data_IF_969621863523
#
_entry.id   IF_969621863523
#
_cell.length_a   1.000
_cell.length_b   1.000
_cell.length_c   1.000
_cell.angle_alpha   90.00
_cell.angle_beta   90.00
_cell.angle_gamma   90.00
#
_symmetry.space_group_name_H-M   'P 1'
#
loop_
_entity.id
_entity.type
_entity.pdbx_description
1 polymer ?
#
# COMPACT_ATOMS: atom_id res chain seq x y z
N UNK A 1 -14.59 -20.55 -5.44
CA UNK A 1 -15.37 -19.06 -5.02
C UNK A 1 -16.20 -18.67 -6.88
N UNK A 2 -16.56 -18.71 -7.48
CA UNK A 2 -16.82 -18.10 -8.86
C UNK A 2 -16.72 -16.56 -8.87
N UNK A 3 -16.05 -16.47 -10.30
CA UNK A 3 -15.33 -14.74 -11.02
C UNK A 3 -16.72 -13.90 -10.99
N UNK A 4 -18.26 -14.13 -11.00
CA UNK A 4 -19.36 -14.02 -11.27
C UNK A 4 -19.58 -13.30 -9.82
N UNK A 5 -19.82 -14.00 -8.68
CA UNK A 5 -19.69 -13.76 -7.11
C UNK A 5 -18.55 -12.72 -7.18
N UNK A 6 -17.47 -12.37 -7.47
CA UNK A 6 -16.75 -11.41 -6.93
C UNK A 6 -17.10 -9.79 -7.46
N UNK A 7 -17.95 -9.90 -8.38
CA UNK A 7 -18.91 -8.76 -9.31
C UNK A 7 -19.76 -8.11 -8.27
N UNK A 8 -20.40 -8.88 -7.86
CA UNK A 8 -21.91 -8.24 -7.12
C UNK A 8 -21.29 -7.75 -5.85
N UNK A 9 -21.54 -6.67 -5.87
CA UNK A 9 -21.45 -5.15 -5.07
C UNK A 9 -22.42 -5.93 -4.08
N UNK A 10 -21.50 -5.83 -2.76
CA UNK A 10 -22.43 -5.41 -1.43
C UNK A 10 -21.62 -4.77 -0.08
N UNK A 11 -21.90 -3.66 -0.02
CA UNK A 11 -21.10 -3.10 1.26
C UNK A 11 -21.43 -3.61 2.20
N UNK A 12 -22.69 -4.14 2.77
CA UNK A 12 -22.53 -4.71 3.58
C UNK A 12 -21.80 -5.65 4.63
N UNK A 13 -20.89 -5.48 5.59
CA UNK A 13 -20.10 -5.84 6.23
C UNK A 13 -20.61 -7.79 6.58
N UNK A 14 -20.27 -9.14 6.03
CA UNK A 14 -20.90 -10.40 6.53
C UNK A 14 -21.25 -10.55 8.08
N UNK A 15 -22.29 -10.96 8.33
CA UNK A 15 -22.38 -11.34 9.69
C UNK A 15 -21.54 -12.44 9.55
N UNK A 16 -20.57 -12.64 11.12
CA UNK A 16 -20.12 -14.15 11.39
C UNK A 16 -20.70 -15.18 12.06
N UNK A 17 -20.32 -16.21 11.71
CA UNK A 17 -20.95 -17.39 12.79
C UNK A 17 -19.99 -17.16 14.50
N UNK A 18 -20.77 -18.01 14.68
CA UNK A 18 -19.95 -17.96 16.37
C UNK A 18 -18.71 -18.52 16.08
N UNK A 19 -18.44 -19.77 15.58
CA UNK A 19 -16.76 -20.63 15.10
C UNK A 19 -16.27 -19.69 13.88
N UNK A 20 -17.05 -18.86 12.89
CA UNK A 20 -16.00 -17.66 12.18
C UNK A 20 -15.64 -16.65 13.09
N UNK A 21 -16.21 -16.37 13.88
CA UNK A 21 -16.06 -15.53 14.79
C UNK A 21 -14.57 -15.79 16.13
N UNK A 22 -14.72 -16.89 15.91
CA UNK A 22 -13.38 -17.87 16.86
C UNK A 22 -12.39 -17.87 15.95
N UNK A 23 -12.54 -18.35 14.94
CA UNK A 23 -11.31 -18.41 13.70
C UNK A 23 -10.82 -17.35 13.63
N UNK A 24 -11.90 -15.60 13.41
CA UNK A 24 -10.92 -14.59 13.32
C UNK A 24 -10.42 -14.14 14.32
N UNK A 25 -10.85 -14.52 15.56
CA UNK A 25 -9.92 -14.01 16.54
C UNK A 25 -9.00 -14.81 17.23
N UNK A 26 -8.59 -16.07 16.77
CA UNK A 26 -7.64 -16.78 16.88
C UNK A 26 -6.40 -16.63 15.68
N UNK A 27 -6.85 -16.17 15.01
CA UNK A 27 -6.04 -15.54 13.42
C UNK A 27 -5.70 -14.81 13.89
N UNK A 28 -6.34 -13.43 14.26
CA UNK A 28 -5.69 -11.56 15.19
C UNK A 28 -4.84 -12.46 15.87
N UNK A 29 -5.04 -13.35 17.11
CA UNK A 29 -4.19 -13.19 17.89
C UNK A 29 -3.05 -13.55 17.58
N UNK A 30 -3.15 -14.78 17.12
CA UNK A 30 -1.70 -15.60 15.98
C UNK A 30 -0.75 -14.46 15.17
N UNK A 31 -1.64 -13.44 14.46
CA UNK A 31 -0.82 -12.13 13.99
C UNK A 31 -0.26 -11.13 14.80
N UNK A 32 -0.85 -10.89 16.00
CA UNK A 32 -0.01 -10.11 17.38
C UNK A 32 0.92 -11.02 17.81
N UNK A 33 0.80 -12.48 17.94
CA UNK A 33 2.00 -12.99 18.74
C UNK A 33 3.38 -13.25 17.59
N UNK A 34 3.05 -13.06 16.74
CA UNK A 34 3.95 -13.41 15.55
C UNK A 34 4.70 -12.18 15.00
N UNK A 35 3.95 -11.00 15.23
CA UNK A 35 4.46 -9.45 15.11
C UNK A 35 5.15 -9.21 16.08
N UNK A 36 4.66 -9.59 17.48
CA UNK A 36 5.55 -9.62 18.87
C UNK A 36 6.64 -10.17 18.82
N UNK A 37 7.13 -11.30 18.17
CA UNK A 37 7.69 -12.37 18.33
C UNK A 37 9.04 -11.44 17.30
N UNK A 38 8.64 -10.90 16.08
CA UNK A 38 9.70 -10.17 14.77
C UNK A 38 10.06 -9.35 15.39
N UNK A 39 9.18 -8.13 16.29
CA UNK A 39 9.66 -6.92 16.83
C UNK A 39 10.77 -7.37 18.09
N UNK A 40 11.01 -8.31 18.95
CA UNK A 40 11.94 -8.81 19.59
C UNK A 40 12.95 -9.60 18.76
N UNK A 41 12.83 -10.31 17.81
CA UNK A 41 13.85 -10.73 16.88
C UNK A 41 14.38 -9.83 16.34
N UNK A 42 14.21 -8.57 16.45
CA UNK A 42 14.62 -7.45 15.77
C UNK A 42 15.76 -6.68 16.94
N UNK A 43 15.19 -6.65 18.21
CA UNK A 43 15.35 -5.90 19.54
C UNK A 43 16.94 -7.06 19.22
N UNK A 44 16.93 -8.37 19.32
CA UNK A 44 18.11 -9.15 19.11
C UNK A 44 19.27 -8.74 18.71
N UNK A 45 18.77 -8.61 17.30
CA UNK A 45 20.00 -8.09 16.10
C UNK A 45 20.44 -6.83 16.92
N UNK A 46 19.91 -6.24 17.10
CA UNK A 46 20.44 -4.40 17.29
C UNK A 46 21.12 -5.29 18.51
N UNK A 47 20.69 -5.77 19.54
CA UNK A 47 21.95 -6.01 20.66
C UNK A 47 22.85 -6.90 20.51
N UNK A 48 22.86 -7.88 19.18
CA UNK A 48 23.75 -8.32 18.31
C UNK A 48 24.74 -7.70 17.53
N UNK A 49 24.64 -6.73 16.80
CA UNK A 49 25.22 -5.65 16.17
C UNK A 49 25.80 -4.51 17.48
N UNK A 50 25.72 -4.54 18.57
CA UNK A 50 26.60 -3.49 19.45
C UNK A 50 27.11 -4.22 20.29
N UNK A 51 27.12 -5.63 20.08
CA UNK A 51 28.09 -6.55 21.05
C UNK A 51 27.21 -6.71 21.89
N UNK A 52 26.46 -6.67 22.74
CA UNK A 52 25.27 -6.59 23.80
C UNK A 52 24.61 -8.10 24.11
N UNK A 53 25.74 -9.11 24.04
CA UNK A 53 25.34 -10.52 23.53
C UNK A 53 24.61 -11.12 25.04
N UNK A 54 25.22 -10.60 26.19
CA UNK A 54 24.03 -11.11 27.62
C UNK A 54 22.58 -10.40 27.50
N UNK A 55 22.44 -9.14 27.19
CA UNK A 55 21.21 -9.18 27.03
C UNK A 55 20.27 -9.33 25.88
N UNK A 56 21.01 -9.38 24.76
CA UNK A 56 20.75 -10.02 23.65
C UNK A 56 20.04 -11.59 23.60
N UNK A 57 21.16 -12.69 24.79
CA UNK A 57 20.21 -13.95 24.93
C UNK A 57 19.84 -13.80 26.13
N UNK A 58 19.00 -13.28 26.71
CA UNK A 58 17.89 -13.00 27.64
C UNK A 58 17.08 -12.80 26.94
N UNK A 59 16.40 -12.13 25.99
CA UNK A 59 16.08 -11.47 24.86
C UNK A 59 15.94 -12.76 24.11
N UNK A 60 16.91 -13.99 23.68
CA UNK A 60 16.82 -14.91 22.63
C UNK A 60 16.23 -16.05 23.50
N UNK A 61 16.50 -15.90 24.92
CA UNK A 61 15.50 -17.06 25.75
C UNK A 61 13.72 -17.06 26.04
N UNK A 62 13.54 -15.77 25.96
CA UNK A 62 11.83 -15.24 25.72
C UNK A 62 11.64 -14.91 24.39
N UNK A 63 12.51 -15.22 23.40
CA UNK A 63 12.07 -15.51 22.42
C UNK A 63 11.89 -17.14 21.68
N UNK A 64 12.36 -17.65 22.14
CA UNK A 64 12.26 -19.20 22.09
C UNK A 64 11.19 -19.70 22.62
N UNK A 65 10.74 -19.21 23.81
CA UNK A 65 9.66 -19.37 24.56
C UNK A 65 8.11 -18.67 23.90
N UNK A 66 8.31 -17.80 23.01
CA UNK A 66 7.18 -17.01 22.18
C UNK A 66 6.90 -17.99 21.32
N UNK A 67 8.07 -18.31 20.13
CA UNK A 67 7.61 -19.06 18.88
C UNK A 67 7.45 -20.67 19.71
N UNK A 68 8.05 -21.19 20.76
CA UNK A 68 7.65 -22.70 21.21
C UNK A 68 5.79 -22.51 21.18
N UNK A 69 5.28 -21.12 22.08
CA UNK A 69 3.95 -21.25 22.46
C UNK A 69 3.03 -20.85 21.04
N UNK A 70 3.81 -20.22 20.34
CA UNK A 70 3.06 -19.73 18.83
C UNK A 70 2.63 -21.45 18.19
N UNK A 71 3.75 -22.09 18.27
CA UNK A 71 3.83 -23.37 17.54
C UNK A 71 2.50 -23.87 18.43
N UNK A 72 2.26 -23.93 19.78
CA UNK A 72 1.14 -24.92 20.46
C UNK A 72 -0.02 -23.95 20.59
N UNK A 73 -0.14 -22.87 20.18
CA UNK A 73 -1.10 -21.94 20.36
C UNK A 73 -2.06 -22.23 18.50
N UNK A 74 -0.88 -22.68 17.61
CA UNK A 74 -1.48 -23.34 15.94
C UNK A 74 -2.45 -24.42 16.10
N UNK A 75 -1.89 -25.39 17.46
CA UNK A 75 -2.38 -26.21 17.49
C UNK A 75 -3.45 -26.68 18.73
N UNK A 76 -3.91 -25.44 19.35
CA UNK A 76 -5.25 -25.48 20.15
C UNK A 76 -4.33 -25.77 21.81
N UNK A 77 -3.10 -25.82 22.09
CA UNK A 77 -2.50 -26.12 23.30
C UNK A 77 -2.17 -25.26 24.27
N UNK A 78 -1.93 -25.74 25.41
CA UNK A 78 -1.97 -24.95 26.64
C UNK A 78 -0.36 -24.63 26.64
N UNK A 79 -0.05 -23.02 26.82
CA UNK A 79 1.43 -22.92 26.65
C UNK A 79 2.30 -22.85 27.78
N UNK A 80 3.32 -23.37 27.53
CA UNK A 80 4.62 -23.29 28.88
C UNK A 80 4.87 -22.23 28.87
N UNK A 81 5.62 -22.29 30.35
CA UNK A 81 6.58 -21.02 31.17
C UNK A 81 7.79 -21.33 30.92
N UNK A 82 8.40 -22.44 30.58
CA UNK A 82 10.15 -22.53 30.61
C UNK A 82 10.44 -23.11 29.71
N UNK A 83 11.55 -23.12 29.51
CA UNK A 83 12.12 -23.78 28.18
C UNK A 83 12.54 -25.30 28.64
N UNK A 84 12.67 -25.36 29.77
CA UNK A 84 12.43 -26.90 30.67
C UNK A 84 11.32 -27.67 29.89
N UNK A 85 10.33 -27.35 29.71
CA UNK A 85 8.60 -27.71 29.29
C UNK A 85 9.26 -27.92 27.50
N UNK A 86 9.99 -27.84 26.87
CA UNK A 86 10.05 -28.15 25.08
C UNK A 86 9.59 -29.37 24.69
N UNK A 87 10.16 -30.51 25.49
CA UNK A 87 9.82 -31.57 25.48
C UNK A 87 8.96 -32.16 24.93
N UNK A 88 7.89 -31.82 26.23
CA UNK A 88 6.63 -31.65 26.44
C UNK A 88 6.38 -30.88 25.36
N UNK A 89 6.29 -30.11 24.91
CA UNK A 89 5.57 -28.97 23.92
C UNK A 89 5.68 -29.58 22.23
N UNK A 90 7.27 -30.35 22.08
CA UNK A 90 7.84 -30.62 20.88
C UNK A 90 6.51 -32.06 20.61
N UNK A 91 6.34 -33.23 21.64
CA UNK A 91 5.13 -33.82 21.36
C UNK A 91 3.76 -33.52 20.93
N UNK A 92 3.57 -32.19 21.64
CA UNK A 92 1.97 -31.94 20.99
C UNK A 92 1.86 -31.04 19.89
N UNK A 93 2.95 -30.85 19.20
CA UNK A 93 2.95 -29.77 17.81
C UNK A 93 2.86 -31.15 16.73
N UNK A 94 1.72 -31.40 16.17
CA UNK A 94 1.13 -32.07 15.00
C UNK A 94 2.00 -32.23 13.98
N UNK A 95 2.85 -30.81 13.63
CA UNK A 95 3.15 -30.17 12.19
C UNK A 95 4.99 -31.21 12.36
N UNK A 96 5.42 -31.97 11.70
CA UNK A 96 6.48 -32.64 11.27
C UNK A 96 7.87 -32.18 10.95
N UNK A 97 7.48 -30.99 10.08
CA UNK A 97 8.87 -29.99 10.17
C UNK A 97 8.82 -29.04 10.99
N UNK A 98 7.69 -28.58 11.72
CA UNK A 98 8.08 -27.82 12.69
C UNK A 98 8.94 -28.12 14.20
N UNK A 99 8.16 -29.63 14.37
CA UNK A 99 8.89 -30.68 15.28
C UNK A 99 10.36 -30.68 14.81
N UNK A 100 10.73 -31.18 13.14
CA UNK A 100 12.36 -31.50 13.01
C UNK A 100 13.06 -30.54 13.28
N UNK A 101 12.29 -28.71 13.21
CA UNK A 101 13.27 -27.62 12.76
C UNK A 101 13.59 -27.61 14.38
N UNK A 102 12.66 -27.81 15.23
CA UNK A 102 12.69 -27.95 16.77
C UNK A 102 13.68 -28.77 17.16
N UNK A 103 13.56 -29.97 16.93
CA UNK A 103 14.80 -31.49 16.94
C UNK A 103 16.26 -30.91 16.64
N UNK A 104 16.10 -30.26 15.26
CA UNK A 104 17.46 -29.63 14.81
C UNK A 104 18.28 -29.02 15.25
N UNK A 105 17.44 -28.36 16.26
CA UNK A 105 18.21 -26.79 16.75
C UNK A 105 18.42 -27.15 18.52
N UNK A 106 18.05 -28.43 19.30
CA UNK A 106 17.67 -28.84 20.32
C UNK A 106 18.96 -28.70 21.45
N UNK A 107 20.21 -28.59 20.73
CA UNK A 107 21.12 -28.17 21.36
C UNK A 107 21.26 -26.63 21.87
N UNK A 108 20.85 -25.81 20.96
CA UNK A 108 20.50 -24.31 21.02
C UNK A 108 19.56 -23.97 21.75
N UNK A 109 18.33 -24.47 22.12
CA UNK A 109 17.26 -24.50 22.92
C UNK A 109 17.91 -25.12 24.51
N UNK A 110 19.09 -25.97 24.43
CA UNK A 110 19.75 -26.24 25.77
C UNK A 110 20.56 -24.95 26.12
N UNK A 111 21.17 -24.60 25.47
CA UNK A 111 22.03 -23.49 25.44
C UNK A 111 21.34 -22.38 25.74
N UNK A 112 20.30 -21.75 25.04
CA UNK A 112 19.57 -20.79 26.11
C UNK A 112 18.86 -20.89 27.32
N UNK A 113 19.08 -22.02 27.61
CA UNK A 113 18.30 -22.76 29.52
C UNK A 113 19.43 -23.04 30.29
N UNK A 114 20.84 -22.88 29.83
CA UNK A 114 21.36 -22.52 30.73
C UNK A 114 22.05 -21.35 31.23
N UNK A 115 23.37 -20.82 32.55
CA UNK A 115 23.16 -19.62 33.38
C UNK A 115 25.24 -18.93 32.31
N UNK A 116 25.01 -19.68 31.35
CA UNK A 116 26.82 -19.00 30.63
C UNK A 116 26.65 -18.20 29.89
N UNK A 117 27.58 -17.28 30.15
CA UNK A 117 27.42 -16.60 29.24
C UNK A 117 27.89 -16.56 27.81
N UNK A 118 27.19 -16.62 27.09
CA UNK A 118 27.46 -17.19 25.50
C UNK A 118 28.34 -16.15 24.79
N UNK A 119 29.04 -16.75 23.71
CA UNK A 119 30.00 -15.48 22.80
C UNK A 119 29.09 -15.15 21.83
N UNK A 120 29.43 -14.37 20.92
CA UNK A 120 28.95 -13.50 19.93
C UNK A 120 29.08 -14.44 19.31
N UNK A 121 28.96 -15.84 18.46
CA UNK A 121 28.64 -16.62 17.26
C UNK A 121 27.80 -17.16 18.07
N UNK A 122 27.48 -17.65 19.36
CA UNK A 122 26.63 -17.97 19.69
C UNK A 122 25.56 -17.45 19.96
N UNK A 123 25.25 -16.31 20.49
CA UNK A 123 24.48 -15.10 20.29
C UNK A 123 23.63 -15.19 18.33
N UNK A 124 24.28 -15.05 17.57
CA UNK A 124 24.70 -15.11 16.32
C UNK A 124 23.26 -16.17 15.68
N UNK A 125 24.14 -17.23 15.98
CA UNK A 125 23.95 -18.53 15.86
C UNK A 125 22.07 -18.71 16.66
N UNK A 126 21.45 -17.95 17.71
CA UNK A 126 20.85 -18.35 18.27
C UNK A 126 19.47 -17.42 17.08
N UNK A 127 20.16 -16.45 16.89
CA UNK A 127 19.18 -15.29 16.20
C UNK A 127 18.73 -16.23 14.75
N UNK A 128 19.54 -16.56 14.07
CA UNK A 128 19.55 -17.37 13.04
C UNK A 128 18.43 -18.68 13.52
N UNK A 129 18.31 -19.88 13.88
CA UNK A 129 17.72 -20.27 14.14
C UNK A 129 16.32 -20.12 14.77
N UNK A 130 16.00 -19.01 15.73
CA UNK A 130 15.11 -18.69 15.91
C UNK A 130 14.03 -18.07 14.74
N UNK A 131 14.99 -17.07 14.12
CA UNK A 131 14.29 -16.30 13.11
C UNK A 131 13.76 -17.05 11.55
N UNK A 132 14.24 -18.74 11.42
CA UNK A 132 13.77 -20.17 10.61
C UNK A 132 12.29 -20.32 11.03
N UNK A 133 12.51 -21.03 12.63
CA UNK A 133 11.47 -21.59 13.29
C UNK A 133 9.99 -20.07 13.09
N UNK A 134 10.74 -18.67 13.31
CA UNK A 134 9.36 -17.95 13.66
C UNK A 134 9.11 -17.82 11.97
N UNK A 135 9.76 -17.82 10.99
CA UNK A 135 9.52 -17.44 9.26
C UNK A 135 8.91 -19.08 9.12
N UNK A 136 9.03 -20.26 9.59
CA UNK A 136 8.18 -20.98 9.34
C UNK A 136 6.65 -21.05 9.85
N UNK A 137 6.60 -20.38 11.03
CA UNK A 137 5.12 -20.33 11.93
C UNK A 137 4.33 -19.64 10.94
N UNK A 138 4.81 -17.95 10.36
CA UNK A 138 4.28 -16.86 9.42
C UNK A 138 3.49 -18.12 8.59
N UNK A 139 5.03 -18.71 7.46
CA UNK A 139 4.08 -19.50 6.47
C UNK A 139 3.03 -20.53 6.58
N UNK A 140 2.99 -21.52 7.68
CA UNK A 140 1.83 -22.22 8.60
C UNK A 140 0.43 -21.21 8.51
N UNK A 141 0.88 -20.25 9.56
CA UNK A 141 -0.38 -19.38 9.33
C UNK A 141 -0.84 -18.62 8.07
N UNK A 142 -0.37 -18.65 7.35
CA UNK A 142 -0.30 -17.81 5.84
C UNK A 142 -1.17 -18.76 5.24
N UNK A 143 -0.78 -20.42 5.37
CA UNK A 143 -1.74 -21.45 4.82
C UNK A 143 -2.76 -21.87 5.52
N UNK A 144 -3.37 -21.79 6.72
CA UNK A 144 -4.22 -21.96 7.42
C UNK A 144 -4.94 -20.80 7.14
N UNK A 145 -4.97 -19.28 6.79
CA UNK A 145 -5.75 -18.56 6.80
C UNK A 145 -6.16 -18.78 5.80
N UNK A 146 -5.63 -19.61 4.62
CA UNK A 146 -6.31 -19.94 3.25
C UNK A 146 -7.55 -21.38 3.28
N UNK A 147 -7.06 -22.16 4.26
CA UNK A 147 -7.81 -23.06 4.42
C UNK A 147 -8.81 -23.00 5.93
N UNK A 148 -8.63 -23.35 7.19
CA UNK A 148 -9.18 -23.62 7.97
C UNK A 148 -9.75 -22.40 8.69
N UNK A 149 -9.00 -21.08 8.76
CA UNK A 149 -8.78 -19.95 9.55
C UNK A 149 -9.60 -18.72 8.13
N UNK A 150 -10.04 -18.79 7.35
CA UNK A 150 -10.52 -18.71 5.96
C UNK A 150 -12.12 -18.03 6.44
N UNK A 151 -12.77 -16.90 6.71
CA UNK A 151 -13.83 -16.15 6.90
C UNK A 151 -14.33 -15.73 5.75
N UNK A 152 -15.88 -15.39 6.04
CA UNK A 152 -16.28 -14.75 4.99
C UNK A 152 -15.75 -13.20 4.98
N UNK A 153 -15.18 -12.50 5.90
CA UNK A 153 -14.79 -11.40 5.82
C UNK A 153 -13.34 -11.14 5.15
N UNK A 154 -13.11 -12.15 4.58
CA UNK A 154 -11.99 -12.04 3.59
C UNK A 154 -12.19 -12.09 2.20
N UNK A 155 -12.92 -12.88 1.74
CA UNK A 155 -13.49 -12.46 0.77
C UNK A 155 -14.19 -11.21 0.44
N UNK A 156 -15.06 -10.28 1.52
CA UNK A 156 -15.49 -9.30 1.64
C UNK A 156 -14.33 -7.95 1.35
N UNK A 157 -13.27 -8.37 2.07
CA UNK A 157 -11.81 -8.06 2.07
C UNK A 157 -11.43 -8.00 0.23
N UNK A 158 -11.14 -9.11 -0.46
CA UNK A 158 -10.59 -9.26 -1.39
C UNK A 158 -11.94 -8.37 -2.57
N UNK A 159 -13.57 -8.61 -2.14
CA UNK A 159 -14.48 -7.86 -3.39
C UNK A 159 -13.83 -6.66 -2.82
N UNK A 160 -13.87 -5.71 -2.20
CA UNK A 160 -13.69 -4.54 -1.73
C UNK A 160 -12.58 -3.80 -2.51
N UNK A 161 -10.98 -4.34 -2.07
CA UNK A 161 -9.69 -4.07 -2.96
C UNK A 161 -10.05 -4.03 -4.22
N UNK A 162 -10.56 -5.28 -5.09
CA UNK A 162 -10.87 -5.33 -6.54
C UNK A 162 -11.49 -4.39 -6.82
N UNK A 163 -13.13 -4.18 -6.20
CA UNK A 163 -13.59 -2.79 -6.34
C UNK A 163 -12.77 -1.25 -6.54
N UNK A 164 -12.21 -1.20 -5.71
CA UNK A 164 -11.01 0.07 -4.99
C UNK A 164 -10.00 0.04 -6.59
N UNK A 165 -9.22 -0.81 -6.87
CA UNK A 165 -8.67 -1.12 -8.18
C UNK A 165 -9.32 -0.52 -9.15
N UNK A 166 -10.42 -1.31 -9.51
CA UNK A 166 -11.26 -1.30 -10.70
C UNK A 166 -12.13 0.51 -10.64
N UNK A 167 -11.99 1.27 -9.10
CA UNK A 167 -12.36 2.61 -9.37
C UNK A 167 -11.55 3.34 -9.86
N UNK A 168 -10.47 3.53 -9.17
CA UNK A 168 -9.42 3.42 -9.47
C UNK A 168 -8.65 3.94 -10.77
N UNK A 169 -8.56 2.74 -11.59
CA UNK A 169 -8.40 2.64 -12.80
C UNK A 169 -9.69 3.40 -13.73
N UNK A 170 -10.68 3.48 -13.45
CA UNK A 170 -12.01 4.14 -14.22
C UNK A 170 -11.58 5.70 -14.14
N UNK A 171 -11.45 6.34 -13.08
CA UNK A 171 -11.15 7.25 -12.34
C UNK A 171 -9.74 8.26 -13.27
N UNK A 172 -9.01 7.22 -13.43
CA UNK A 172 -7.90 7.49 -13.90
C UNK A 172 -7.82 7.49 -15.45
N UNK A 173 -8.73 7.00 -16.32
CA UNK A 173 -8.65 7.15 -17.58
C UNK A 173 -9.68 8.23 -17.97
N UNK A 174 -10.95 8.33 -16.92
CA UNK A 174 -11.62 9.28 -16.98
C UNK A 174 -10.96 10.85 -16.79
N UNK A 175 -10.05 11.02 -16.19
CA UNK A 175 -9.24 12.25 -15.95
C UNK A 175 -7.86 12.01 -17.22
N UNK A 176 -7.10 10.91 -17.40
CA UNK A 176 -6.78 11.33 -18.63
C UNK A 176 -7.47 11.35 -20.27
N UNK A 177 -8.40 10.83 -20.13
CA UNK A 177 -9.05 11.39 -21.63
C UNK A 177 -8.96 12.72 -22.02
N UNK A 178 -9.86 13.44 -21.16
CA UNK A 178 -10.13 15.38 -20.96
C UNK A 178 -8.52 16.07 -21.00
N UNK A 179 -7.71 15.26 -19.59
CA UNK A 179 -6.71 15.97 -19.73
C UNK A 179 -5.86 16.19 -21.15
N UNK A 180 -5.45 14.64 -21.85
CA UNK A 180 -5.05 14.74 -22.89
C UNK A 180 -5.62 15.45 -24.52
N UNK A 181 -7.19 15.24 -24.12
CA UNK A 181 -7.57 16.34 -25.06
C UNK A 181 -7.57 18.02 -24.73
N UNK A 182 -7.64 18.19 -24.03
CA UNK A 182 -7.38 19.33 -22.64
C UNK A 182 -5.87 20.22 -23.52
N UNK A 183 -4.55 19.02 -23.38
CA UNK A 183 -3.29 18.99 -23.99
C UNK A 183 -3.65 19.54 -25.53
N UNK A 184 -4.45 18.46 -26.34
CA UNK A 184 -3.74 18.78 -27.70
C UNK A 184 -5.08 19.95 -28.10
N UNK A 185 -6.29 20.24 -27.55
CA UNK A 185 -6.49 21.87 -28.03
C UNK A 185 -6.61 22.67 -27.32
N UNK A 186 -5.40 23.00 -26.43
CA UNK A 186 -4.95 24.19 -25.83
C UNK A 186 -4.25 25.25 -27.34
N UNK A 187 -4.50 25.99 -27.67
CA UNK A 187 -4.97 26.80 -28.40
C UNK A 187 -3.39 27.21 -27.60
N UNK A 188 -1.84 26.63 -28.70
CA UNK A 188 -1.05 27.57 -28.75
C UNK A 188 -0.78 28.82 -29.19
N UNK A 189 -0.50 30.19 -27.82
CA UNK A 189 -0.60 31.56 -28.38
C UNK A 189 -0.26 32.10 -29.15
N UNK A 190 0.50 31.28 -30.87
CA UNK A 190 1.54 31.65 -31.63
C UNK A 190 0.67 32.08 -32.59
N UNK A 191 -0.48 32.14 -32.76
CA UNK A 191 -1.54 32.73 -34.49
C UNK A 191 -2.67 32.53 -33.85
N UNK A 192 -3.19 34.01 -33.76
CA UNK A 192 -4.69 34.29 -33.60
C UNK A 192 -4.67 34.81 -34.87
N UNK A 193 -5.20 34.34 -36.14
CA UNK A 193 -5.12 34.92 -37.22
C UNK A 193 -6.74 35.49 -37.39
N UNK A 194 -7.18 37.06 -37.11
CA UNK A 194 -8.38 37.75 -37.41
C UNK A 194 -8.66 37.47 -38.35
N UNK A 195 -9.36 36.98 -39.17
CA UNK A 195 -9.82 37.52 -40.67
C UNK A 195 -11.16 38.24 -40.22
N UNK A 196 -10.88 39.73 -41.32
CA UNK A 196 -11.92 40.98 -40.91
C UNK A 196 -12.92 40.19 -42.25
N UNK A 197 -13.85 39.59 -41.74
CA UNK A 197 -15.32 39.60 -43.03
C UNK A 197 -15.34 41.09 -43.18
N UNK A 198 -15.14 42.04 -43.92
CA UNK A 198 -15.42 43.32 -44.25
C UNK A 198 -16.35 43.31 -45.76
N UNK A 199 -17.63 43.00 -45.73
CA UNK A 199 -18.16 43.02 -47.55
C UNK A 199 -18.18 43.92 -48.10
N UNK A 200 -17.69 45.07 -48.06
CA UNK A 200 -17.92 46.21 -48.87
C UNK A 200 -16.41 46.86 -49.17
N UNK A 201 -15.37 46.03 -48.93
CA UNK A 201 -14.26 46.80 -49.87
C UNK A 201 -13.04 45.58 -49.89
N UNK A 202 -12.16 44.86 -51.22
CA UNK A 202 -11.39 44.07 -51.29
C UNK A 202 -10.33 44.91 -51.06
N UNK A 203 -9.87 44.64 -50.49
CA UNK A 203 -8.51 45.81 -50.17
C UNK A 203 -7.56 46.08 -51.26
N UNK A 204 -7.00 47.17 -51.78
CA UNK A 204 -6.99 47.77 -52.63
C UNK A 204 -5.30 47.71 -52.72
N UNK A 205 -4.84 47.59 -53.17
CA UNK A 205 -3.16 47.95 -53.23
C UNK A 205 -2.84 48.33 -52.66
N UNK A 206 -2.03 48.22 -51.54
CA UNK A 206 -0.87 49.60 -51.03
C UNK A 206 0.48 48.53 -50.00
N UNK A 207 1.66 47.99 -50.23
CA UNK A 207 1.69 47.01 -49.35
C UNK A 207 2.60 48.35 -48.80
N UNK A 208 2.46 48.90 -47.45
CA UNK A 208 2.74 49.89 -47.05
C UNK A 208 2.14 50.49 -46.01
N UNK A 209 1.17 49.77 -45.28
CA UNK A 209 0.11 49.86 -43.92
C UNK A 209 0.73 49.13 -43.02
N UNK A 210 0.84 47.39 -43.32
CA UNK A 210 1.12 46.66 -42.80
C UNK A 210 1.23 47.08 -40.90
N UNK A 211 2.51 47.47 -40.85
CA UNK A 211 2.93 48.06 -39.39
C UNK A 211 3.03 48.60 -38.36
N UNK A 212 1.05 49.26 -38.43
CA UNK A 212 0.76 50.06 -37.24
C UNK A 212 0.52 49.72 -36.12
N UNK A 213 -0.14 48.45 -36.68
CA UNK A 213 -0.18 47.31 -34.72
C UNK A 213 0.63 46.26 -35.19
N UNK A 214 1.69 46.11 -35.02
CA UNK A 214 2.73 45.64 -34.74
C UNK A 214 3.60 46.05 -33.55
N UNK A 215 3.40 47.04 -32.86
CA UNK A 215 4.46 47.82 -31.72
C UNK A 215 3.64 47.43 -30.86
N UNK A 216 2.15 47.36 -30.51
CA UNK A 216 1.83 47.38 -29.18
C UNK A 216 1.90 45.78 -28.33
N UNK A 217 2.43 44.98 -28.77
CA UNK A 217 2.60 43.71 -28.07
C UNK A 217 4.27 43.77 -27.31
N UNK A 218 4.62 45.09 -27.14
CA UNK A 218 5.97 44.73 -26.15
C UNK A 218 5.40 44.70 -24.51
N UNK A 219 5.14 43.12 -23.77
CA UNK A 219 4.81 42.92 -22.89
C UNK A 219 4.85 44.46 -21.67
N UNK A 220 3.77 45.26 -21.62
CA UNK A 220 3.56 46.49 -20.44
C UNK A 220 2.68 46.01 -19.80
N UNK A 221 3.08 46.51 -18.10
CA UNK A 221 1.84 45.19 -17.31
C UNK A 221 0.76 46.50 -17.17
N UNK A 222 0.32 47.64 -17.98
CA UNK A 222 -0.09 48.66 -17.55
C UNK A 222 -1.58 48.28 -18.14
N UNK A 223 -2.74 48.50 -17.84
CA UNK A 223 -3.93 48.93 -18.47
C UNK A 223 -3.98 49.69 -19.73
N UNK A 224 -4.11 49.39 -20.95
CA UNK A 224 -4.55 50.02 -21.78
C UNK A 224 -6.08 50.55 -22.76
N UNK A 225 -6.22 51.90 -22.39
CA UNK A 225 -7.93 52.12 -22.61
C UNK A 225 -7.80 52.72 -23.72
N UNK A 226 -8.28 51.41 -24.83
CA UNK A 226 -8.54 51.88 -26.26
C UNK A 226 -9.85 52.74 -26.88
N UNK A 227 -9.58 54.17 -27.03
CA UNK A 227 -10.85 54.90 -27.78
C UNK A 227 -10.66 54.39 -29.09
N UNK A 228 -12.19 53.77 -29.50
CA UNK A 228 -12.42 53.56 -31.11
C UNK A 228 -12.94 54.83 -31.79
N UNK A 229 -12.68 55.59 -32.09
CA UNK A 229 -13.68 56.97 -32.77
C UNK A 229 -14.96 55.96 -33.34
N UNK A 230 -16.07 55.81 -33.23
CA UNK A 230 -17.12 55.01 -34.20
C UNK A 230 -17.47 56.65 -35.50
N UNK A 231 -17.44 55.72 -36.15
CA UNK A 231 -17.76 57.01 -37.81
C UNK A 231 -19.00 57.71 -36.89
N UNK A 232 -18.68 59.22 -37.54
CA UNK A 232 -19.84 59.99 -37.38
C UNK A 232 -21.35 59.56 -37.69
N UNK A 233 -22.38 59.27 -37.02
CA UNK A 233 -23.61 59.38 -37.36
C UNK A 233 -24.17 59.99 -38.71
N UNK A 234 -24.45 58.79 -39.77
CA UNK A 234 -24.96 59.23 -40.95
C UNK A 234 -26.20 59.48 -41.17
N UNK A 235 -26.51 60.81 -41.26
CA UNK A 235 -28.31 60.90 -41.12
C UNK A 235 -28.81 60.77 -42.18
N UNK A 236 -29.59 59.69 -42.04
CA UNK A 236 -30.82 59.53 -43.29
C UNK A 236 -31.20 60.19 -43.21
N UNK A 237 -31.90 61.04 -44.18
CA UNK A 237 -32.66 61.90 -44.60
C UNK A 237 -33.57 61.06 -45.36
N UNK A 238 -34.58 60.64 -44.59
CA UNK A 238 -35.97 59.62 -45.12
C UNK A 238 -35.87 58.37 -45.25
N UNK A 239 -36.49 57.49 -44.39
CA UNK A 239 -37.03 56.18 -44.69
C UNK A 239 -38.44 56.07 -45.59
N UNK A 240 -38.42 55.57 -46.99
CA UNK A 240 -39.62 55.83 -47.50
C UNK A 240 -40.41 54.33 -47.01
N UNK A 241 -41.32 54.24 -46.28
CA UNK A 241 -42.32 52.72 -46.20
C UNK A 241 -42.88 52.70 -48.03
#
# INVERSE_FOLDING_TARGET
>A
MNWKELLKFSYKKPQLSEEETRALQKRETLYQKIENAYSRLESIEILNSNSKYEDSTILSGKLALDVLNIGLFLEDEAPIRSLMERETCKNKIKDTKLTQLIEDNEIQFQKLSGDSPPSGEEAETFETFLSQILYYEEKILKKLKNEELHTPIDDYKKRLTLHSILALLILGMGLYIPAKTYLKYRIQADTVNLYYFNEKFPLTENPGTENRIQQALLIDSNWHDYTFALPAPLQVSSIRF
#
